data_IF_985336229243
#
_entry.id   IF_985336229243
#
_cell.length_a   1.000
_cell.length_b   1.000
_cell.length_c   1.000
_cell.angle_alpha   90.00
_cell.angle_beta   90.00
_cell.angle_gamma   90.00
#
_symmetry.space_group_name_H-M   'P 1'
#
loop_
_entity.id
_entity.type
_entity.pdbx_description
1 polymer ?
#
# COMPACT_ATOMS: atom_id res chain seq x y z
N UNK A 1 -10.72 -12.58 -5.54
CA UNK A 1 -9.82 -12.48 -4.47
C UNK A 1 -9.01 -12.95 -4.47
N UNK A 2 -7.71 -11.98 -4.80
CA UNK A 2 -6.68 -12.53 -4.99
C UNK A 2 -5.40 -11.85 -3.93
N UNK A 3 -4.79 -13.16 -2.96
CA UNK A 3 -3.70 -13.20 -2.33
C UNK A 3 -2.49 -12.66 -2.47
N UNK A 4 -2.27 -11.26 -2.97
CA UNK A 4 -1.22 -10.82 -3.29
C UNK A 4 -0.35 -10.70 -2.17
N UNK A 5 1.05 -10.11 -2.62
CA UNK A 5 2.17 -10.03 -1.33
C UNK A 5 1.87 -9.13 -0.53
N UNK A 6 1.19 -8.21 -0.81
CA UNK A 6 0.74 -6.93 -0.42
C UNK A 6 -0.24 -7.01 0.33
N UNK A 7 -1.17 -7.92 0.24
CA UNK A 7 -2.32 -8.59 0.61
C UNK A 7 -3.91 -8.97 0.29
N UNK A 8 -4.80 -8.42 0.60
CA UNK A 8 -6.03 -8.62 -0.48
C UNK A 8 -6.04 -7.93 -1.97
N UNK A 9 -6.00 -8.06 -3.05
CA UNK A 9 -6.22 -7.18 -4.03
C UNK A 9 -7.59 -7.50 -4.82
N UNK A 10 -8.15 -6.51 -5.01
CA UNK A 10 -9.59 -6.43 -5.74
C UNK A 10 -9.64 -4.85 -6.44
N UNK A 11 -9.98 -5.12 -7.46
CA UNK A 11 -10.66 -4.01 -8.42
C UNK A 11 -12.06 -3.33 -8.33
N UNK A 12 -12.00 -2.28 -8.50
CA UNK A 12 -13.44 -1.61 -9.39
C UNK A 12 -13.41 -1.93 -10.95
N UNK A 13 -14.78 -1.41 -11.38
CA UNK A 13 -15.25 -1.68 -12.88
C UNK A 13 -14.79 -1.07 -13.40
N UNK A 14 -13.58 0.09 -13.07
CA UNK A 14 -12.91 0.75 -13.81
C UNK A 14 -11.25 0.50 -13.59
N UNK A 15 -11.17 -0.48 -13.03
CA UNK A 15 -9.99 -1.19 -12.57
C UNK A 15 -8.64 -0.60 -11.51
N UNK A 16 -9.50 0.33 -10.96
CA UNK A 16 -8.81 0.77 -9.48
C UNK A 16 -8.71 0.15 -8.57
N UNK A 17 -7.68 0.20 -7.53
CA UNK A 17 -7.26 -0.92 -6.53
C UNK A 17 -9.02 -0.30 -5.62
N UNK A 18 -9.46 -0.96 -4.90
CA UNK A 18 -10.31 -1.47 -3.67
C UNK A 18 -9.58 -1.89 -2.56
N UNK A 19 -9.79 -0.37 -1.54
CA UNK A 19 -9.28 -0.58 -0.13
C UNK A 19 -7.77 -0.48 -0.14
N UNK A 20 -7.38 0.24 -1.22
CA UNK A 20 -5.32 0.08 -1.10
C UNK A 20 -4.92 0.81 0.13
N UNK A 21 -4.35 -0.27 0.59
CA UNK A 21 -3.30 0.46 1.79
C UNK A 21 -2.20 0.99 1.35
N UNK A 22 -1.80 2.35 1.80
CA UNK A 22 -0.81 3.12 1.17
C UNK A 22 0.48 3.16 2.42
N UNK A 23 1.31 3.03 2.38
CA UNK A 23 2.44 3.07 3.47
C UNK A 23 3.46 4.51 3.20
N UNK A 24 3.55 5.08 4.23
CA UNK A 24 4.38 6.40 3.92
C UNK A 24 5.56 5.90 4.32
N UNK A 25 6.98 6.79 3.51
CA UNK A 25 8.27 6.11 3.88
C UNK A 25 8.68 7.80 3.82
N UNK A 26 9.78 7.55 4.92
CA UNK A 26 10.82 9.27 4.96
C UNK A 26 12.42 8.51 4.96
N UNK A 27 12.98 9.38 4.77
CA UNK A 27 14.30 8.49 4.67
C UNK A 27 14.96 9.79 6.31
N UNK A 28 15.98 9.02 7.00
CA UNK A 28 16.73 9.50 8.21
C UNK A 28 18.21 9.53 8.04
N UNK A 29 19.06 9.87 8.07
CA UNK A 29 20.09 9.57 8.14
C UNK A 29 20.52 8.97 6.65
N UNK A 30 19.87 8.83 5.75
CA UNK A 30 20.05 8.21 4.06
C UNK A 30 19.22 6.87 4.49
N UNK A 31 18.93 6.29 5.41
CA UNK A 31 18.49 5.11 5.65
C UNK A 31 16.61 5.54 5.23
N UNK A 32 15.97 4.71 4.50
CA UNK A 32 14.62 4.63 4.46
C UNK A 32 13.97 4.21 5.75
N UNK A 33 12.88 4.88 6.16
CA UNK A 33 12.16 4.70 7.04
C UNK A 33 10.79 4.38 7.20
N UNK A 34 9.95 3.94 8.01
CA UNK A 34 8.07 4.07 7.60
C UNK A 34 8.14 4.62 8.55
N UNK A 35 6.67 5.10 7.82
CA UNK A 35 6.53 6.73 8.81
C UNK A 35 4.71 6.37 9.32
N UNK A 36 4.22 5.96 8.51
CA UNK A 36 2.99 5.98 8.39
C UNK A 36 2.36 4.77 7.48
N UNK A 37 1.13 4.13 7.93
CA UNK A 37 0.46 3.26 7.00
C UNK A 37 -1.19 4.01 6.95
N UNK A 38 -1.76 4.05 5.74
CA UNK A 38 -2.83 4.92 6.01
C UNK A 38 -3.80 3.92 4.46
N UNK A 39 -5.86 3.76 4.99
CA UNK A 39 -6.27 3.16 3.85
C UNK A 39 -6.82 4.49 3.14
#
# INVERSE_FOLDING_TARGET
NYKGVTGNIAFDAKGDIKDGTLTLYTYKGGKRTQLAVTK
#
